data_IF_812513034839
#
_entry.id   IF_812513034839
#
_cell.length_a   1.000
_cell.length_b   1.000
_cell.length_c   1.000
_cell.angle_alpha   90.00
_cell.angle_beta   90.00
_cell.angle_gamma   90.00
#
_symmetry.space_group_name_H-M   'P 1'
#
loop_
_entity.id
_entity.type
_entity.pdbx_description
1 polymer ?
#
# COMPACT_ATOMS: atom_id res chain seq x y z
N UNK A 1 49.53 -3.76 -4.89
CA UNK A 1 48.72 -3.83 -3.36
C UNK A 1 47.33 -2.79 -3.73
N UNK A 2 46.30 -3.51 -3.92
CA UNK A 2 45.62 -4.31 -3.29
C UNK A 2 45.03 -3.37 -1.65
N UNK A 3 44.56 -3.03 -1.34
CA UNK A 3 42.95 -3.69 -1.52
C UNK A 3 41.89 -2.71 -1.58
N UNK A 4 40.79 -2.91 -2.28
CA UNK A 4 39.42 -2.32 -1.38
C UNK A 4 38.32 -3.38 -0.59
N UNK A 5 38.01 -3.16 -0.18
CA UNK A 5 36.91 -3.58 1.14
C UNK A 5 36.18 -3.94 0.64
N UNK A 6 35.16 -4.90 0.38
CA UNK A 6 33.96 -4.92 0.03
C UNK A 6 33.14 -5.13 1.39
N UNK A 7 32.21 -3.90 1.92
CA UNK A 7 31.09 -4.13 2.31
C UNK A 7 30.06 -4.74 1.97
N UNK A 8 29.52 -6.03 2.13
CA UNK A 8 28.13 -6.77 1.89
C UNK A 8 26.93 -5.71 2.59
N UNK A 9 26.14 -4.82 1.92
CA UNK A 9 24.68 -4.80 2.64
C UNK A 9 23.99 -5.44 1.76
N UNK A 10 23.62 -6.83 3.01
CA UNK A 10 22.55 -7.73 2.78
C UNK A 10 21.05 -7.32 2.23
N UNK A 11 20.84 -6.25 1.12
CA UNK A 11 19.51 -5.62 0.98
C UNK A 11 19.02 -6.75 0.99
N UNK A 12 17.86 -7.08 2.12
CA UNK A 12 16.34 -7.81 2.05
C UNK A 12 15.39 -7.47 1.42
N UNK A 13 15.44 -7.51 0.05
CA UNK A 13 14.68 -7.16 -1.46
C UNK A 13 14.21 -8.39 -1.64
N UNK A 14 12.75 -9.07 -1.14
CA UNK A 14 11.76 -10.41 -1.55
C UNK A 14 11.82 -9.79 -3.18
N UNK A 15 13.25 -10.18 -3.86
CA UNK A 15 13.43 -9.88 -5.58
C UNK A 15 12.45 -11.51 -5.69
N UNK A 16 11.12 -11.38 -5.79
CA UNK A 16 10.63 -12.61 -6.67
C UNK A 16 10.95 -12.39 -7.76
N UNK A 17 12.21 -12.99 -7.85
CA UNK A 17 12.76 -13.88 -9.40
C UNK A 17 11.63 -13.92 -10.29
N UNK A 18 11.76 -13.00 -11.67
CA UNK A 18 11.23 -12.77 -12.67
C UNK A 18 11.78 -13.62 -12.84
N UNK A 19 11.61 -15.13 -12.64
CA UNK A 19 12.07 -16.91 -13.27
C UNK A 19 10.73 -16.75 -14.98
N UNK A 20 11.95 -15.95 -16.02
CA UNK A 20 11.95 -16.30 -17.07
C UNK A 20 11.62 -17.39 -17.69
N UNK A 21 10.83 -18.39 -17.15
CA UNK A 21 10.96 -19.89 -17.58
C UNK A 21 10.86 -19.82 -19.01
N UNK A 22 11.81 -20.18 -19.52
CA UNK A 22 11.81 -20.67 -21.13
C UNK A 22 10.80 -21.54 -21.79
N UNK A 23 10.68 -20.52 -22.79
CA UNK A 23 9.71 -20.81 -23.74
C UNK A 23 10.38 -22.41 -24.06
N UNK A 24 10.04 -23.03 -23.67
CA UNK A 24 10.64 -24.75 -23.61
C UNK A 24 9.57 -25.39 -24.60
N UNK A 25 9.04 -25.43 -25.21
CA UNK A 25 8.25 -25.65 -26.20
C UNK A 25 8.83 -25.43 -27.64
N UNK A 26 9.94 -26.45 -27.65
CA UNK A 26 11.59 -26.59 -28.59
C UNK A 26 11.33 -27.84 -29.02
N UNK A 27 10.74 -29.19 -28.80
CA UNK A 27 11.01 -30.32 -29.77
C UNK A 27 9.58 -31.04 -28.79
N UNK A 28 8.07 -31.46 -29.38
CA UNK A 28 7.93 -32.67 -29.98
C UNK A 28 7.66 -33.00 -31.28
N UNK A 29 8.12 -32.78 -32.10
CA UNK A 29 8.43 -32.63 -33.56
C UNK A 29 8.00 -34.26 -33.98
N UNK A 30 6.95 -34.54 -34.38
CA UNK A 30 6.35 -35.52 -35.80
C UNK A 30 6.24 -36.98 -35.43
N UNK A 31 4.88 -37.30 -35.97
CA UNK A 31 5.07 -38.75 -36.40
C UNK A 31 5.24 -39.79 -35.53
N UNK A 32 3.14 -40.42 -34.97
CA UNK A 32 2.76 -41.00 -35.82
C UNK A 32 1.48 -40.93 -35.70
N UNK A 33 0.63 -41.22 -36.99
CA UNK A 33 -0.61 -41.00 -36.67
C UNK A 33 -1.39 -42.42 -36.41
N UNK A 34 -2.16 -42.26 -35.28
CA UNK A 34 -3.36 -43.33 -35.27
C UNK A 34 -5.04 -42.47 -35.09
N UNK A 35 -5.26 -41.84 -35.77
CA UNK A 35 -6.95 -41.35 -35.73
C UNK A 35 -7.52 -40.55 -35.54
N UNK A 36 -8.12 -39.35 -35.24
CA UNK A 36 -9.09 -38.34 -35.18
C UNK A 36 -9.15 -38.49 -33.65
N UNK A 37 -9.26 -39.58 -33.02
CA UNK A 37 -9.91 -39.62 -30.99
C UNK A 37 -8.06 -39.50 -30.28
N UNK A 38 -6.76 -39.78 -31.58
CA UNK A 38 -5.26 -39.37 -30.51
C UNK A 38 -5.31 -37.67 -30.38
N UNK A 39 -5.51 -37.00 -31.62
CA UNK A 39 -5.30 -35.56 -31.74
C UNK A 39 -6.18 -35.21 -30.67
N UNK A 40 -7.55 -35.19 -30.41
CA UNK A 40 -8.54 -34.71 -29.60
C UNK A 40 -8.30 -35.11 -28.10
N UNK A 41 -7.69 -36.44 -27.86
CA UNK A 41 -7.10 -37.06 -26.86
C UNK A 41 -6.04 -35.87 -25.97
N UNK A 42 -4.85 -35.85 -27.12
CA UNK A 42 -3.75 -34.69 -26.94
C UNK A 42 -4.23 -32.98 -26.86
N UNK A 43 -5.33 -32.53 -27.56
CA UNK A 43 -5.77 -31.45 -27.52
C UNK A 43 -6.30 -31.25 -26.09
N UNK A 44 -7.18 -32.37 -25.57
CA UNK A 44 -8.10 -32.39 -24.23
C UNK A 44 -7.00 -31.92 -23.05
N UNK A 45 -6.06 -33.16 -23.03
CA UNK A 45 -5.10 -32.90 -21.98
C UNK A 45 -4.14 -31.57 -21.93
N UNK A 46 -3.90 -30.81 -23.05
CA UNK A 46 -3.47 -29.97 -23.20
C UNK A 46 -4.46 -28.99 -22.60
N UNK A 47 -5.46 -28.84 -22.95
CA UNK A 47 -6.22 -27.72 -22.18
C UNK A 47 -6.33 -27.76 -20.93
N UNK A 48 -6.60 -29.14 -20.52
CA UNK A 48 -6.91 -28.95 -18.95
C UNK A 48 -5.57 -28.89 -18.35
N UNK A 49 -4.01 -29.17 -18.83
CA UNK A 49 -3.14 -28.53 -18.13
C UNK A 49 -2.79 -27.34 -18.20
N UNK A 50 -3.51 -26.43 -19.19
CA UNK A 50 -3.43 -24.86 -19.33
C UNK A 50 -4.40 -24.32 -18.41
N UNK A 51 -5.86 -25.31 -17.84
CA UNK A 51 -6.59 -24.27 -17.33
C UNK A 51 -6.10 -24.48 -15.80
N UNK A 52 -6.10 -25.89 -15.28
CA UNK A 52 -5.27 -26.44 -14.10
C UNK A 52 -3.98 -25.10 -13.48
N UNK A 53 -3.30 -24.80 -15.06
CA UNK A 53 -2.04 -23.94 -14.58
C UNK A 53 -2.95 -22.54 -14.23
N UNK A 54 -3.76 -22.15 -14.86
CA UNK A 54 -4.39 -20.87 -15.01
C UNK A 54 -5.03 -20.75 -13.90
N UNK A 55 -5.61 -21.61 -13.35
CA UNK A 55 -6.76 -21.75 -11.97
C UNK A 55 -6.01 -22.24 -10.97
N UNK A 56 -5.05 -22.69 -10.80
CA UNK A 56 -3.81 -22.24 -9.64
C UNK A 56 -3.39 -20.92 -9.42
N UNK A 57 -2.89 -20.44 -10.47
CA UNK A 57 -2.19 -18.74 -10.56
C UNK A 57 -3.13 -17.94 -10.28
N UNK A 58 -4.55 -18.17 -10.68
CA UNK A 58 -6.10 -17.19 -10.29
C UNK A 58 -6.05 -17.18 -8.75
N UNK A 59 -6.31 -18.28 -8.38
CA UNK A 59 -6.42 -18.66 -6.70
C UNK A 59 -5.16 -18.30 -5.45
N UNK A 60 -3.98 -18.17 -6.19
CA UNK A 60 -2.79 -17.50 -5.48
C UNK A 60 -3.20 -16.19 -5.11
N UNK A 61 -3.47 -15.44 -6.65
CA UNK A 61 -3.23 -14.05 -6.90
C UNK A 61 -4.87 -13.77 -6.62
N UNK A 62 -5.58 -14.57 -6.42
CA UNK A 62 -6.70 -13.92 -5.51
C UNK A 62 -6.79 -14.27 -3.82
N UNK A 63 -6.31 -15.37 -3.29
CA UNK A 63 -5.92 -15.70 -1.89
C UNK A 63 -5.03 -14.13 -1.31
N UNK A 64 -3.98 -13.58 -2.15
CA UNK A 64 -3.20 -12.30 -1.81
C UNK A 64 -3.95 -11.25 -1.53
N UNK A 65 -5.03 -10.91 -2.93
CA UNK A 65 -5.87 -9.86 -2.98
C UNK A 65 -7.07 -10.15 -1.50
N UNK A 66 -7.29 -11.31 -1.32
CA UNK A 66 -8.19 -11.14 -0.25
C UNK A 66 -7.17 -10.46 1.21
N UNK A 67 -5.83 -11.27 1.20
CA UNK A 67 -5.36 -10.98 2.44
C UNK A 67 -5.11 -9.43 3.07
N UNK A 68 -4.53 -8.75 1.07
CA UNK A 68 -4.16 -7.47 1.16
C UNK A 68 -5.18 -6.45 1.65
N UNK A 69 -6.77 -7.18 1.40
CA UNK A 69 -8.22 -6.17 1.34
C UNK A 69 -8.37 -6.37 3.03
N UNK A 70 -8.17 -7.22 3.73
CA UNK A 70 -8.62 -7.05 5.16
C UNK A 70 -7.27 -6.54 5.87
N UNK A 71 -6.04 -6.60 5.45
CA UNK A 71 -4.91 -5.38 6.26
C UNK A 71 -5.77 -4.24 5.69
N UNK A 72 -5.93 -3.68 4.25
CA UNK A 72 -6.38 -2.39 4.15
C UNK A 72 -8.03 -1.96 4.84
N UNK A 73 -8.78 -2.77 5.19
CA UNK A 73 -9.69 -2.32 5.70
C UNK A 73 -9.69 -2.53 7.22
N UNK A 74 -8.69 -2.95 7.88
CA UNK A 74 -8.12 -2.86 9.30
C UNK A 74 -7.75 -1.42 9.54
N UNK A 75 -6.76 -1.20 8.54
CA UNK A 75 -5.99 -0.08 8.41
C UNK A 75 -6.70 1.58 7.75
N UNK A 76 -7.57 1.22 7.10
CA UNK A 76 -8.65 2.02 6.99
C UNK A 76 -9.33 2.31 8.31
N UNK A 77 -9.96 1.38 9.11
CA UNK A 77 -11.05 1.63 10.31
C UNK A 77 -10.03 2.68 11.20
N UNK A 78 -8.72 1.86 11.45
CA UNK A 78 -8.07 2.61 12.49
C UNK A 78 -7.64 3.85 12.05
N UNK A 79 -7.88 4.66 11.29
CA UNK A 79 -6.89 5.92 10.50
C UNK A 79 -8.22 6.81 9.79
N UNK A 80 -9.40 6.39 9.86
CA UNK A 80 -10.55 7.26 9.15
C UNK A 80 -10.79 8.51 9.91
N UNK A 81 -10.64 8.12 11.50
CA UNK A 81 -11.34 9.56 12.42
C UNK A 81 -10.00 10.12 12.30
N UNK A 82 -8.69 9.87 12.57
CA UNK A 82 -8.05 10.59 12.54
C UNK A 82 -7.29 11.35 10.98
N UNK A 83 -7.52 10.78 10.12
CA UNK A 83 -7.67 11.42 8.96
C UNK A 83 -8.75 12.23 8.52
N UNK A 84 -9.75 11.70 8.96
CA UNK A 84 -10.95 13.00 8.61
C UNK A 84 -10.55 14.41 9.58
N UNK A 85 -10.12 13.88 10.89
CA UNK A 85 -9.95 15.44 11.78
C UNK A 85 -8.74 16.31 11.33
N UNK A 86 -7.53 15.49 10.60
CA UNK A 86 -6.82 16.40 9.94
C UNK A 86 -7.20 17.14 8.64
N UNK A 87 -7.99 16.40 8.03
CA UNK A 87 -8.28 16.81 6.37
C UNK A 87 -9.52 17.80 6.97
N UNK A 88 -9.93 17.83 7.82
CA UNK A 88 -11.11 19.15 8.61
C UNK A 88 -10.24 20.49 8.72
N UNK A 89 -9.11 20.27 9.70
CA UNK A 89 -8.37 21.27 9.65
C UNK A 89 -7.77 22.29 8.93
N UNK A 90 -7.18 21.14 7.93
CA UNK A 90 -6.31 21.65 6.50
C UNK A 90 -7.55 22.40 5.37
N UNK A 91 -8.34 21.81 5.35
CA UNK A 91 -9.45 22.22 4.73
C UNK A 91 -10.09 23.53 5.44
N UNK A 92 -10.59 23.47 6.15
CA UNK A 92 -11.16 25.46 6.82
C UNK A 92 -10.01 25.65 6.94
N UNK A 93 -8.84 25.90 7.12
CA UNK A 93 -7.87 26.63 7.23
C UNK A 93 -7.01 27.30 6.18
N UNK A 94 -7.39 26.24 4.78
CA UNK A 94 -7.26 26.48 3.55
C UNK A 94 -8.10 27.26 2.92
N UNK A 95 -9.63 27.18 3.28
CA UNK A 95 -10.24 27.77 2.67
C UNK A 95 -10.01 29.10 2.89
N UNK A 96 -9.97 29.45 4.54
CA UNK A 96 -10.24 31.13 5.18
C UNK A 96 -8.94 31.77 4.58
N UNK A 97 -7.61 30.69 4.66
CA UNK A 97 -6.52 31.36 3.88
C UNK A 97 -6.89 31.99 2.62
N UNK A 98 -7.55 31.49 2.07
CA UNK A 98 -8.15 31.94 0.33
C UNK A 98 -8.91 32.85 0.08
N UNK A 99 -9.72 33.17 1.12
CA UNK A 99 -10.61 34.50 1.31
C UNK A 99 -9.77 35.90 0.50
N UNK A 100 -10.77 36.94 0.58
CA UNK A 100 -9.84 38.20 0.22
C UNK A 100 -9.99 38.54 1.60
N UNK A 101 -8.86 39.68 1.92
CA UNK A 101 -8.94 40.57 2.97
C UNK A 101 -10.36 40.88 3.60
N UNK A 102 -11.03 42.13 2.77
CA UNK A 102 -11.81 42.66 3.32
C UNK A 102 -13.04 41.73 3.45
N UNK A 103 -13.72 39.86 2.91
CA UNK A 103 -14.24 38.96 3.46
C UNK A 103 -13.46 38.79 4.35
N UNK A 104 -12.48 38.34 5.20
CA UNK A 104 -11.69 37.91 6.33
C UNK A 104 -11.59 38.93 7.32
N UNK A 105 -11.68 39.89 7.85
CA UNK A 105 -11.84 41.40 7.90
C UNK A 105 -13.53 41.07 9.13
N UNK A 106 -14.15 40.94 7.67
CA UNK A 106 -15.93 40.92 7.76
C UNK A 106 -16.20 39.35 8.60
N UNK A 107 -15.69 38.38 8.64
CA UNK A 107 -15.94 37.35 9.20
C UNK A 107 -14.75 37.52 10.21
N UNK A 108 -13.93 37.40 10.44
CA UNK A 108 -13.16 37.20 11.67
C UNK A 108 -12.44 38.82 11.98
N UNK A 109 -13.40 39.98 12.40
CA UNK A 109 -12.92 40.96 12.74
C UNK A 109 -11.72 41.11 14.24
N UNK A 110 -11.53 40.06 15.02
CA UNK A 110 -10.43 40.29 15.66
C UNK A 110 -9.34 39.74 15.09
N UNK A 111 -8.33 40.62 14.62
CA UNK A 111 -6.83 40.78 14.08
C UNK A 111 -6.18 39.54 14.95
N UNK A 112 -5.95 39.26 16.43
CA UNK A 112 -5.22 37.75 16.90
C UNK A 112 -5.91 36.86 16.16
N UNK A 113 -6.91 36.27 15.87
CA UNK A 113 -7.39 35.05 15.82
C UNK A 113 -7.04 35.01 14.49
N UNK A 114 -7.04 36.17 13.37
CA UNK A 114 -7.11 35.91 12.11
C UNK A 114 -5.28 35.61 11.81
N UNK A 115 -4.15 36.22 12.50
CA UNK A 115 -3.02 35.70 12.45
C UNK A 115 -2.72 34.39 13.05
N UNK A 116 -3.50 33.74 14.29
CA UNK A 116 -3.32 32.10 14.56
C UNK A 116 -3.68 31.22 13.57
N UNK A 117 -4.78 31.44 12.62
CA UNK A 117 -5.46 30.98 11.61
C UNK A 117 -4.50 30.87 10.46
N UNK A 118 -3.97 32.01 10.08
CA UNK A 118 -3.19 32.03 9.21
C UNK A 118 -1.63 31.32 9.51
N UNK A 119 -1.50 31.34 10.95
CA UNK A 119 0.22 30.52 11.40
C UNK A 119 -0.51 28.91 11.64
N UNK A 120 -1.40 28.76 11.57
CA UNK A 120 -2.09 27.32 12.13
C UNK A 120 -2.58 26.80 10.21
N UNK A 121 -2.77 27.31 9.50
CA UNK A 121 -2.30 27.36 7.78
C UNK A 121 -1.56 26.47 7.44
N UNK A 122 -0.20 27.26 7.56
CA UNK A 122 1.27 27.55 7.47
C UNK A 122 1.75 26.29 8.19
N UNK A 123 1.27 26.34 9.45
CA UNK A 123 1.73 24.88 10.15
C UNK A 123 1.42 23.56 9.54
N UNK A 124 0.11 23.53 9.23
CA UNK A 124 -0.87 22.35 8.89
C UNK A 124 -0.34 22.40 7.09
N UNK A 125 -0.44 23.05 6.42
CA UNK A 125 0.58 22.99 5.10
C UNK A 125 1.75 22.34 4.96
N UNK A 126 2.99 22.58 5.78
CA UNK A 126 4.12 22.37 6.15
C UNK A 126 3.94 20.70 5.80
N UNK A 127 3.25 20.25 7.04
CA UNK A 127 3.12 18.44 6.86
C UNK A 127 2.75 18.21 5.74
N UNK A 128 3.66 17.19 4.77
CA UNK A 128 3.47 16.25 3.92
C UNK A 128 2.68 14.84 4.01
N UNK A 129 1.89 14.88 2.79
CA UNK A 129 0.92 13.37 2.85
C UNK A 129 2.07 12.44 3.61
N UNK A 130 2.70 11.95 3.27
CA UNK A 130 3.61 11.21 3.67
C UNK A 130 4.30 11.24 5.46
N UNK A 131 4.67 12.84 5.55
CA UNK A 131 4.93 12.98 7.34
C UNK A 131 3.41 12.70 8.04
N UNK A 132 2.72 13.23 7.48
CA UNK A 132 1.20 12.69 8.28
C UNK A 132 1.15 11.17 8.58
N UNK A 133 1.17 10.54 7.32
CA UNK A 133 1.07 8.86 7.47
C UNK A 133 2.33 8.42 8.62
N UNK A 134 3.62 8.74 8.46
CA UNK A 134 4.75 8.65 9.67
C UNK A 134 4.13 8.91 10.71
N UNK A 135 3.90 10.34 11.18
CA UNK A 135 3.20 10.52 12.36
C UNK A 135 2.47 9.54 12.77
N UNK A 136 1.08 9.10 11.94
CA UNK A 136 0.11 8.35 12.65
C UNK A 136 0.44 7.28 12.59
N UNK A 137 1.66 6.08 11.66
CA UNK A 137 2.04 5.10 11.86
C UNK A 137 3.01 4.84 13.45
N UNK A 138 3.65 5.90 13.53
CA UNK A 138 3.87 6.41 15.03
C UNK A 138 3.16 5.89 16.14
N UNK A 139 1.87 7.23 16.35
CA UNK A 139 0.68 7.06 17.01
C UNK A 139 0.26 6.12 17.12
N UNK A 140 -0.25 4.80 16.24
CA UNK A 140 -0.26 3.57 16.48
C UNK A 140 0.77 2.79 17.33
N UNK A 141 2.01 2.86 17.52
CA UNK A 141 2.72 2.20 17.73
C UNK A 141 3.07 2.15 19.21
N UNK A 142 2.86 3.55 19.57
CA UNK A 142 2.84 4.13 21.02
C UNK A 142 1.73 3.94 21.58
N UNK A 143 0.31 3.48 21.16
CA UNK A 143 -0.67 3.46 21.65
C UNK A 143 -0.92 1.86 21.92
N UNK A 144 -0.26 0.80 21.49
CA UNK A 144 -0.04 -0.45 21.43
C UNK A 144 1.35 -0.57 22.65
N UNK A 145 1.97 -0.09 23.07
CA UNK A 145 2.94 -0.22 23.86
C UNK A 145 2.02 0.30 25.52
N UNK A 146 1.63 1.09 25.33
CA UNK A 146 0.62 1.95 26.54
C UNK A 146 0.07 0.90 26.96
N UNK A 147 -0.89 -0.04 26.35
CA UNK A 147 -1.50 -1.22 27.02
C UNK A 147 -1.07 -2.29 27.10
N UNK A 148 -0.07 -2.74 27.23
CA UNK A 148 1.07 -4.00 28.12
C UNK A 148 1.55 -3.36 29.35
N UNK A 149 1.48 -2.43 30.24
CA UNK A 149 1.67 -2.33 31.84
C UNK A 149 0.76 -3.95 32.49
N UNK A 150 1.41 -4.66 33.22
CA UNK A 150 1.01 -5.77 33.93
C UNK A 150 0.20 -5.32 35.02
N UNK A 151 -0.49 -5.18 35.62
CA UNK A 151 -1.16 -4.86 36.90
C UNK A 151 -0.30 -5.68 37.97
N UNK A 152 0.62 -5.77 38.01
CA UNK A 152 0.87 -6.94 39.58
C UNK A 152 1.33 -6.42 40.47
N UNK A 153 -0.17 -6.49 41.05
CA UNK A 153 -0.63 -6.36 42.35
C UNK A 153 -1.34 -7.41 42.66
N UNK A 154 -1.26 -8.66 43.78
CA UNK A 154 -1.93 -9.04 44.84
C UNK A 154 -1.31 -10.23 45.10
#
# INVERSE_FOLDING_TARGET
MAGRTSSSSTTTGNSVDDDAIADDDVWDDVSDSPGHGSTLDREWVHRQNQFHKMGYRDGIAEGQKDIAQEGFNVGFGQSVHVGYKWGLVRGITSALASLPDSLKEKLLPNVQCRGQLQELNNSVQEISAEDALQMFHESILQSSHSSEEPDATL
#
